data_IF_143985297241
#
_entry.id   IF_143985297241
#
_cell.length_a   1.000
_cell.length_b   1.000
_cell.length_c   1.000
_cell.angle_alpha   90.00
_cell.angle_beta   90.00
_cell.angle_gamma   90.00
#
_symmetry.space_group_name_H-M   'P 1'
#
loop_
_entity.id
_entity.type
_entity.pdbx_description
1 polymer ?
#
# COMPACT_ATOMS: atom_id res chain seq x y z
N UNK A 1 15.32 -10.67 7.18
CA UNK A 1 14.13 -11.00 6.82
C UNK A 1 13.53 -10.22 6.06
N UNK A 2 12.79 -9.84 5.31
CA UNK A 2 12.55 -8.77 4.53
C UNK A 2 12.02 -7.56 5.27
N UNK A 3 11.55 -6.41 5.11
CA UNK A 3 11.30 -4.89 5.61
C UNK A 3 10.04 -5.36 5.24
N UNK A 4 8.59 -5.48 6.35
CA UNK A 4 7.38 -5.13 6.07
C UNK A 4 6.78 -4.30 6.17
N UNK A 5 6.28 -3.97 4.79
CA UNK A 5 5.08 -2.77 4.83
C UNK A 5 3.43 -3.78 4.73
N UNK A 6 3.01 -2.80 5.90
CA UNK A 6 1.31 -3.33 5.93
C UNK A 6 0.53 -1.67 5.03
N UNK A 7 -0.33 -2.84 4.03
CA UNK A 7 -1.19 -2.39 3.09
C UNK A 7 -2.83 -2.53 3.46
N UNK A 8 -3.59 -1.30 3.24
CA UNK A 8 -4.58 -1.32 3.64
C UNK A 8 -5.03 -0.97 1.79
N UNK A 9 -6.34 -1.92 1.48
CA UNK A 9 -6.75 -1.50 -0.07
C UNK A 9 -7.91 -0.70 0.10
N UNK A 10 -8.08 0.23 -0.32
CA UNK A 10 -9.53 1.00 -0.20
C UNK A 10 -10.17 1.10 -1.53
N UNK A 11 -10.56 0.62 -2.76
CA UNK A 11 -10.91 0.63 -4.36
C UNK A 11 -12.32 0.76 -4.11
N UNK A 12 -12.44 1.27 -5.34
CA UNK A 12 -14.12 1.10 -6.46
C UNK A 12 -13.56 0.16 -7.08
N UNK A 13 -12.56 -0.57 -7.57
CA UNK A 13 -12.14 -2.12 -8.39
C UNK A 13 -12.49 -3.08 -8.15
N UNK A 14 -13.43 -4.18 -9.54
CA UNK A 14 -13.82 -4.95 -9.24
C UNK A 14 -13.16 -5.80 -8.35
N UNK A 15 -13.50 -6.92 -7.42
CA UNK A 15 -12.73 -7.68 -6.82
C UNK A 15 -11.63 -8.57 -7.75
N UNK A 16 -11.73 -8.73 -8.86
CA UNK A 16 -10.94 -9.77 -9.78
C UNK A 16 -9.67 -8.62 -9.70
N UNK A 17 -10.08 -7.30 -10.19
CA UNK A 17 -9.07 -6.20 -10.61
C UNK A 17 -8.31 -6.13 -9.01
N UNK A 18 -8.84 -5.86 -8.16
CA UNK A 18 -8.16 -5.85 -6.53
C UNK A 18 -7.04 -6.82 -6.65
N UNK A 19 -7.62 -8.53 -6.52
CA UNK A 19 -6.55 -9.36 -6.71
C UNK A 19 -5.29 -9.28 -7.40
N UNK A 20 -5.98 -9.06 -8.93
CA UNK A 20 -4.92 -8.55 -9.78
C UNK A 20 -3.67 -7.55 -9.21
N UNK A 21 -4.33 -6.61 -8.64
CA UNK A 21 -3.09 -5.34 -8.05
C UNK A 21 -2.63 -6.09 -6.78
N UNK A 22 -3.14 -6.82 -5.97
CA UNK A 22 -2.11 -7.15 -4.83
C UNK A 22 -1.15 -8.67 -5.52
N UNK A 23 -1.61 -9.02 -6.18
CA UNK A 23 -0.68 -10.31 -6.94
C UNK A 23 0.39 -9.61 -7.42
N UNK A 24 0.17 -8.36 -8.64
CA UNK A 24 0.98 -7.67 -9.26
C UNK A 24 2.29 -6.74 -8.09
N UNK A 25 1.41 -6.35 -7.26
CA UNK A 25 2.64 -5.81 -5.97
C UNK A 25 3.15 -6.61 -5.13
N UNK A 26 2.62 -7.84 -5.36
CA UNK A 26 3.54 -9.08 -3.90
C UNK A 26 4.49 -9.59 -5.16
N UNK A 27 4.39 -9.87 -6.46
CA UNK A 27 5.10 -10.42 -7.36
C UNK A 27 6.44 -9.28 -7.70
N UNK A 28 6.34 -8.69 -8.14
CA UNK A 28 6.81 -7.12 -8.55
C UNK A 28 8.18 -6.65 -6.90
N UNK A 29 7.58 -6.85 -6.05
CA UNK A 29 8.21 -6.44 -5.08
C UNK A 29 9.21 -7.62 -4.03
N UNK A 30 8.47 -9.03 -4.24
CA UNK A 30 8.45 -10.17 -3.31
C UNK A 30 10.49 -11.13 -3.14
N UNK A 31 11.36 -9.83 -3.56
CA UNK A 31 12.49 -10.03 -3.22
C UNK A 31 13.31 -8.89 -2.00
N UNK A 32 12.71 -7.91 -1.93
CA UNK A 32 12.57 -6.59 -1.56
C UNK A 32 12.01 -6.20 -0.03
N UNK A 33 10.37 -6.81 0.09
CA UNK A 33 10.05 -6.53 0.46
C UNK A 33 8.87 -7.84 1.17
N UNK A 34 8.03 -7.74 2.55
CA UNK A 34 7.15 -8.78 2.41
C UNK A 34 5.58 -7.72 2.82
N UNK A 35 4.98 -7.78 1.89
CA UNK A 35 3.51 -6.63 1.70
C UNK A 35 2.75 -7.49 2.80
N UNK A 36 2.04 -7.15 3.66
CA UNK A 36 0.91 -7.44 4.23
C UNK A 36 -0.59 -6.95 4.03
N UNK A 37 -1.16 -7.77 3.13
CA UNK A 37 -2.36 -6.92 2.93
C UNK A 37 -4.05 -6.97 4.07
N UNK A 38 -4.18 -5.67 4.87
CA UNK A 38 -5.41 -5.72 5.86
C UNK A 38 -6.20 -6.05 5.09
N UNK A 39 -7.51 -6.68 5.77
CA UNK A 39 -9.00 -6.28 5.82
C UNK A 39 -9.47 -4.75 5.30
N UNK A 40 -10.20 -4.91 4.01
CA UNK A 40 -10.75 -3.45 3.90
C UNK A 40 -11.39 -2.76 5.08
N UNK A 41 -11.75 -3.38 6.72
CA UNK A 41 -12.41 -2.76 7.35
C UNK A 41 -11.64 -2.86 8.31
N UNK A 42 -10.01 -2.86 8.62
CA UNK A 42 -9.52 -2.62 9.39
C UNK A 42 -8.92 -1.02 9.89
N UNK A 43 -9.14 -1.02 11.61
CA UNK A 43 -9.04 0.40 12.00
C UNK A 43 -7.91 0.74 12.66
N UNK A 44 -6.81 -0.53 12.72
CA UNK A 44 -5.81 -0.04 13.28
C UNK A 44 -4.82 1.10 13.06
N UNK A 45 -3.77 1.28 13.63
CA UNK A 45 -2.68 2.43 12.92
C UNK A 45 -1.43 1.99 12.47
N UNK A 46 -1.51 0.66 12.18
CA UNK A 46 -0.49 -0.38 11.76
C UNK A 46 -0.39 -0.10 10.48
N UNK A 47 -1.22 0.54 9.55
CA UNK A 47 -1.30 0.56 8.17
C UNK A 47 0.01 1.27 8.19
N UNK A 48 0.78 0.98 6.70
CA UNK A 48 1.87 2.14 6.27
C UNK A 48 1.92 2.75 5.31
N UNK A 49 0.55 2.09 3.87
CA UNK A 49 -0.03 2.81 3.22
C UNK A 49 -1.07 2.21 2.75
N UNK A 50 -2.07 3.44 2.75
CA UNK A 50 -3.23 2.90 1.60
C UNK A 50 -3.01 3.33 0.32
N UNK A 51 -3.35 2.47 -0.41
CA UNK A 51 -3.75 2.32 -1.69
C UNK A 51 -5.25 2.59 -1.97
N UNK A 52 -5.60 3.64 -2.42
CA UNK A 52 -7.10 3.76 -3.12
C UNK A 52 -7.41 4.30 -4.10
N UNK A 53 -8.51 4.29 -5.06
CA UNK A 53 -9.14 4.82 -6.40
C UNK A 53 -9.22 6.45 -6.19
N UNK A 54 -9.24 6.89 -4.75
CA UNK A 54 -9.31 8.30 -4.24
C UNK A 54 -8.64 8.89 -2.74
N UNK A 55 -9.10 9.97 -2.48
CA UNK A 55 -8.69 10.05 -1.24
C UNK A 55 -9.90 9.80 -0.12
N UNK A 56 -9.21 9.50 0.97
CA UNK A 56 -10.55 9.01 1.94
C UNK A 56 -9.87 10.29 2.97
N UNK A 57 -11.28 10.90 2.92
CA UNK A 57 -11.40 11.90 3.91
C UNK A 57 -11.68 11.40 5.74
N UNK A 58 -12.27 10.10 6.02
CA UNK A 58 -12.87 9.36 6.68
C UNK A 58 -11.76 9.38 7.78
N UNK A 59 -11.98 9.44 9.26
CA UNK A 59 -11.25 9.02 10.23
C UNK A 59 -11.71 7.20 10.13
N UNK A 60 -10.62 6.95 10.43
CA UNK A 60 -8.99 6.59 11.20
C UNK A 60 -8.62 6.95 9.84
N UNK A 61 -8.74 6.96 8.40
CA UNK A 61 -7.57 6.66 7.32
C UNK A 61 -7.56 7.92 6.70
N UNK A 62 -7.79 9.03 7.11
CA UNK A 62 -7.63 10.53 6.67
C UNK A 62 -6.46 10.74 6.97
N UNK A 63 -5.53 10.46 7.85
CA UNK A 63 -4.42 10.97 7.99
C UNK A 63 -3.30 9.56 7.86
N UNK A 64 -3.10 8.89 7.19
CA UNK A 64 -2.48 7.71 6.25
C UNK A 64 -2.02 8.16 5.44
N UNK A 65 -0.25 7.94 4.99
CA UNK A 65 0.18 7.91 3.79
C UNK A 65 -0.74 6.89 2.75
N UNK A 66 -1.04 7.69 1.52
CA UNK A 66 -1.80 7.39 0.62
C UNK A 66 -0.91 7.26 -1.06
N UNK A 67 -1.45 6.31 -1.33
CA UNK A 67 -1.27 6.27 -3.02
C UNK A 67 -2.26 6.29 -3.83
N UNK A 68 -2.00 6.83 -4.61
CA UNK A 68 -3.42 6.75 -5.56
C UNK A 68 -3.17 5.97 -6.98
N UNK A 69 -4.30 4.87 -6.87
CA UNK A 69 -4.64 4.05 -8.10
C UNK A 69 -6.08 4.41 -8.84
N UNK A 70 -5.49 4.21 -10.63
CA UNK A 70 -6.82 4.78 -11.11
C UNK A 70 -6.91 3.42 -12.33
N UNK A 71 -6.04 2.91 -12.47
CA UNK A 71 -6.25 1.61 -13.83
C UNK A 71 -4.98 0.80 -13.26
N UNK A 72 -4.61 -0.21 -14.31
CA UNK A 72 -3.96 -1.27 -14.00
C UNK A 72 -2.14 -0.02 -13.58
N UNK A 73 -1.74 -0.73 -12.82
CA UNK A 73 -0.34 0.03 -12.59
C UNK A 73 0.82 -0.31 -13.50
N UNK A 74 1.34 1.09 -14.22
CA UNK A 74 2.19 1.14 -15.14
C UNK A 74 4.06 0.82 -14.30
N UNK A 75 4.76 0.56 -14.87
CA UNK A 75 6.11 0.48 -14.52
C UNK A 75 6.81 2.12 -13.61
N UNK A 76 6.05 3.11 -13.76
CA UNK A 76 6.17 4.48 -13.31
C UNK A 76 5.42 4.20 -11.58
N UNK A 77 4.43 3.39 -11.66
CA UNK A 77 4.00 3.65 -10.38
C UNK A 77 4.36 2.45 -9.76
N UNK A 78 5.12 1.49 -10.18
CA UNK A 78 6.25 0.69 -9.14
C UNK A 78 6.95 1.31 -9.00
N UNK A 79 8.05 2.65 -9.77
CA UNK A 79 9.14 3.13 -9.06
C UNK A 79 8.68 3.96 -8.32
N UNK A 80 7.67 4.90 -8.35
CA UNK A 80 6.81 6.17 -7.39
C UNK A 80 6.45 5.05 -5.69
N UNK A 81 5.95 3.64 -6.13
CA UNK A 81 5.54 2.94 -4.74
C UNK A 81 7.37 2.12 -3.96
N UNK A 82 8.25 1.81 -5.26
CA UNK A 82 9.74 1.86 -4.16
C UNK A 82 9.96 2.85 -3.82
N UNK A 83 10.09 4.05 -4.05
CA UNK A 83 10.37 5.18 -3.19
C UNK A 83 9.65 5.59 -2.02
N UNK A 84 8.11 4.99 -2.23
CA UNK A 84 7.17 5.66 -0.83
C UNK A 84 7.62 4.46 0.25
N UNK A 85 7.90 3.38 -0.24
CA UNK A 85 8.02 2.40 0.61
C UNK A 85 10.18 1.95 1.57
N UNK A 86 10.72 2.73 0.48
CA UNK A 86 11.78 3.58 1.30
C UNK A 86 11.69 4.26 1.93
N UNK A 87 10.77 5.51 2.44
CA UNK A 87 10.65 6.43 2.97
C UNK A 87 9.93 6.06 3.98
N UNK A 88 9.03 5.01 3.99
CA UNK A 88 8.34 4.18 4.93
C UNK A 88 9.12 3.73 5.94
N UNK A 89 10.20 2.81 5.13
CA UNK A 89 10.92 1.83 6.10
C UNK A 89 12.21 3.08 7.13
N UNK A 90 12.32 4.16 6.59
CA UNK A 90 13.40 5.00 7.07
C UNK A 90 12.85 5.62 8.15
N UNK A 91 11.09 5.93 7.76
CA UNK A 91 10.66 6.69 9.34
C UNK A 91 10.11 5.27 10.35
N UNK A 92 10.53 4.30 9.99
CA UNK A 92 9.95 3.63 10.92
C UNK A 92 11.25 2.84 12.28
N UNK A 93 12.40 3.12 10.78
CA UNK A 93 13.57 3.09 11.75
C UNK A 93 13.93 4.05 12.81
N UNK A 94 13.43 5.33 12.28
CA UNK A 94 13.95 6.73 13.28
C UNK A 94 12.73 6.95 14.04
N UNK A 95 11.82 6.16 14.28
CA UNK A 95 11.17 6.21 15.58
C UNK A 95 11.35 4.96 16.91
N UNK A 96 12.12 4.07 16.43
CA UNK A 96 12.78 2.99 17.08
C UNK A 96 14.03 3.93 17.89
#
# INVERSE_FOLDING_TARGET
>A
QLPKITILLMTDFPLFEEQLLEEGLRTFFRNDYQLIFLPTDYRGREVDLLISTSKVHRKPWADLDYFIVTEELKLIDYIQLSQKFEMIQKQKQSKQ
#
